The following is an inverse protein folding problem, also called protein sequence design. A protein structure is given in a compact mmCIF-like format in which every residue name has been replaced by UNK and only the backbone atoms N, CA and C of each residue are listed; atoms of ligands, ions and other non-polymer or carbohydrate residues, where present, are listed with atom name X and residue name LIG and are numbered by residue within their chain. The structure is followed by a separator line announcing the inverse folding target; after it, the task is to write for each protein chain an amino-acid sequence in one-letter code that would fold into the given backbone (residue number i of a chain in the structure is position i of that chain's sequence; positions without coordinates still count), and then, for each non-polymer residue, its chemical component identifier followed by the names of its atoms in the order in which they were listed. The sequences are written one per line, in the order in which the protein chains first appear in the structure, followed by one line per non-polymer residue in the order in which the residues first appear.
data_IF_347875518359
#
_entry.id   IF_347875518359
#
_cell.length_a   1.000
_cell.length_b   1.000
_cell.length_c   1.000
_cell.angle_alpha   90.00
_cell.angle_beta   90.00
_cell.angle_gamma   90.00
#
_symmetry.space_group_name_H-M   'P 1'
#
loop_
_entity.id
_entity.type
_entity.pdbx_description
1 polymer ?
#
# COMPACT_ATOMS: atom_id res chain seq x y z
N UNK A 1 -6.45 -14.01 10.62
CA UNK A 1 -6.59 -12.35 10.77
C UNK A 1 -6.49 -11.79 9.47
N UNK A 2 -7.07 -10.84 8.94
CA UNK A 2 -7.19 -10.03 8.12
C UNK A 2 -5.98 -8.84 8.02
N UNK A 3 -4.89 -8.46 7.19
CA UNK A 3 -3.99 -7.68 7.75
C UNK A 3 -3.75 -6.78 6.79
N UNK A 4 -3.56 -4.96 6.94
CA UNK A 4 -3.85 -4.23 5.64
C UNK A 4 -2.34 -3.89 5.66
N UNK A 5 -1.82 -3.95 5.04
CA UNK A 5 -0.17 -2.64 4.86
C UNK A 5 -0.59 -2.10 3.45
N UNK A 6 -0.60 -0.90 4.32
CA UNK A 6 -0.82 0.46 3.54
C UNK A 6 0.64 1.48 3.10
N UNK A 7 1.08 1.91 1.61
CA UNK A 7 2.27 3.06 1.77
C UNK A 7 2.17 3.88 0.88
N UNK A 8 2.95 5.15 0.49
CA UNK A 8 2.53 5.48 -0.53
C UNK A 8 3.16 5.08 -1.75
N UNK A 9 3.65 4.06 -1.73
CA UNK A 9 4.21 3.56 -2.63
C UNK A 9 4.04 1.43 -2.39
N UNK A 10 3.69 0.98 -3.84
CA UNK A 10 4.00 -0.69 -3.85
C UNK A 10 5.43 -0.61 -3.89
N UNK A 11 6.30 0.01 -4.80
CA UNK A 11 8.22 0.20 -4.26
C UNK A 11 8.56 0.11 -3.05
N UNK A 12 8.16 1.11 -2.39
CA UNK A 12 8.62 0.78 -0.59
C UNK A 12 7.93 -0.65 0.19
N UNK A 13 7.05 -0.68 -0.05
CA UNK A 13 6.71 -2.24 0.13
C UNK A 13 7.02 -3.38 -0.42
N UNK A 14 7.58 -3.53 -1.35
CA UNK A 14 8.33 -4.53 -2.14
C UNK A 14 9.55 -4.55 -1.47
N UNK A 15 10.17 -3.27 -1.35
CA UNK A 15 12.26 -3.63 -1.14
C UNK A 15 11.88 -3.47 0.62
N UNK A 16 11.18 -3.22 1.19
CA UNK A 16 11.14 -3.02 2.73
C UNK A 16 10.87 -4.18 3.61
N UNK A 17 8.98 -4.54 3.14
CA UNK A 17 7.86 -5.35 3.56
C UNK A 17 7.78 -6.66 3.03
N UNK A 18 8.59 -6.90 2.13
CA UNK A 18 8.15 -8.22 1.79
C UNK A 18 8.69 -10.04 3.01
N UNK A 19 9.86 -9.21 3.36
CA UNK A 19 10.10 -10.26 4.60
C UNK A 19 8.99 -10.47 5.53
N UNK A 20 8.45 -9.53 5.65
CA UNK A 20 7.64 -8.92 6.91
C UNK A 20 6.33 -10.09 6.17
N UNK A 21 5.77 -9.84 4.93
CA UNK A 21 4.39 -10.32 4.22
C UNK A 21 4.43 -11.54 4.09
N UNK A 22 5.46 -12.24 3.63
CA UNK A 22 5.88 -13.48 3.64
C UNK A 22 5.95 -14.03 5.40
N UNK A 23 6.62 -13.56 6.24
CA UNK A 23 6.47 -13.96 7.45
C UNK A 23 4.91 -14.27 8.12
N UNK A 24 4.23 -13.13 7.69
CA UNK A 24 2.29 -12.68 8.38
C UNK A 24 1.81 -14.15 7.29
N UNK A 25 2.28 -14.29 6.16
CA UNK A 25 1.70 -15.45 5.46
C UNK A 25 1.86 -16.35 6.00
N UNK A 26 2.65 -17.21 6.48
CA UNK A 26 3.40 -17.98 7.05
C UNK A 26 2.54 -18.73 8.20
N UNK A 27 2.39 -17.45 8.99
CA UNK A 27 1.34 -17.81 9.86
C UNK A 27 -0.07 -17.85 9.67
N UNK A 28 -0.51 -18.11 8.17
CA UNK A 28 -1.82 -18.17 7.96
C UNK A 28 -2.55 -16.75 8.10
N UNK A 29 -2.40 -15.70 8.01
CA UNK A 29 -2.73 -14.44 8.34
C UNK A 29 -3.53 -14.09 6.45
N UNK A 30 -4.51 -13.28 6.54
CA UNK A 30 -4.76 -12.89 4.58
C UNK A 30 -4.15 -11.19 4.70
N UNK A 31 -3.00 -11.38 3.85
CA UNK A 31 -2.55 -9.93 3.46
C UNK A 31 -3.67 -9.43 2.25
N UNK A 32 -3.43 -8.12 2.76
CA UNK A 32 -3.90 -6.90 1.77
C UNK A 32 -2.98 -5.56 1.46
N UNK A 33 -2.48 -5.17 0.20
CA UNK A 33 -1.62 -4.11 0.48
C UNK A 33 -2.33 -3.30 -0.05
N UNK A 34 -2.58 -2.12 0.21
CA UNK A 34 -2.86 -0.51 0.20
C UNK A 34 -2.04 0.71 -0.38
N UNK A 35 -1.97 0.42 -2.03
CA UNK A 35 -1.13 2.14 -2.14
C UNK A 35 -1.59 2.45 -3.17
N UNK A 36 -1.03 3.51 -3.74
CA UNK A 36 -1.04 3.67 -5.90
C UNK A 36 -0.84 3.02 -6.08
N UNK A 37 -0.94 2.30 -7.42
CA UNK A 37 -0.68 1.84 -8.87
C UNK A 37 0.54 2.28 -9.17
N UNK A 38 2.00 1.30 -9.19
CA UNK A 38 3.01 1.53 -9.59
C UNK A 38 3.51 0.23 -10.43
N UNK A 39 4.47 -0.06 -10.97
CA UNK A 39 5.58 -0.31 -11.39
C UNK A 39 5.65 -2.23 -10.88
N UNK A 40 5.25 -1.96 -9.31
CA UNK A 40 5.82 -2.75 -8.22
C UNK A 40 4.54 -3.56 -7.88
N UNK A 41 3.39 -3.21 -8.61
CA UNK A 41 2.10 -4.27 -7.92
C UNK A 41 2.29 -5.48 -8.60
N UNK A 42 2.64 -5.77 -10.07
CA UNK A 42 2.67 -7.58 -10.41
C UNK A 42 3.77 -8.08 -9.38
N UNK A 43 4.56 -7.65 -8.80
CA UNK A 43 5.79 -8.16 -7.96
C UNK A 43 5.07 -8.46 -6.30
N UNK A 44 4.49 -7.39 -6.12
CA UNK A 44 3.34 -7.45 -4.88
C UNK A 44 2.07 -8.67 -4.96
N UNK A 45 1.79 -8.60 -6.43
CA UNK A 45 0.72 -9.53 -6.39
C UNK A 45 1.73 -11.22 -6.99
N UNK A 46 2.54 -10.94 -6.87
CA UNK A 46 3.10 -12.31 -7.03
C UNK A 46 4.30 -12.80 -5.60
N UNK A 47 3.82 -12.57 -4.60
CA UNK A 47 3.94 -12.82 -3.33
C UNK A 47 2.73 -13.43 -2.90
N UNK A 48 1.94 -13.26 -3.86
CA UNK A 48 0.35 -14.05 -3.22
C UNK A 48 -0.05 -13.70 -2.23
N UNK A 49 -0.15 -11.93 -2.56
CA UNK A 49 -1.30 -11.40 -1.51
C UNK A 49 -1.66 -10.40 -2.67
N UNK A 50 -3.09 -9.66 -1.76
CA UNK A 50 -4.11 -9.19 -2.93
C UNK A 50 -3.55 -7.53 -2.72
N UNK A 51 -3.61 -7.19 -4.05
CA UNK A 51 -3.29 -5.41 -4.07
C UNK A 51 -4.78 -5.00 -4.18
N UNK A 52 -4.71 -3.65 -3.25
CA UNK A 52 -5.82 -2.86 -3.71
C UNK A 52 -5.32 -1.29 -3.91
N UNK A 53 -5.28 -0.70 -4.90
CA UNK A 53 -5.30 0.55 -5.35
C UNK A 53 -6.24 1.55 -4.03
N UNK A 54 -5.02 2.45 -3.81
CA UNK A 54 -5.56 3.56 -2.43
C UNK A 54 -4.90 4.80 -3.09
N UNK A 55 -5.84 5.49 -3.88
CA UNK A 55 -5.35 7.11 -3.91
C UNK A 55 -4.87 7.80 -3.68
N UNK A 56 -3.61 8.14 -3.15
CA UNK A 56 -2.45 9.17 -2.43
C UNK A 56 -2.00 10.11 -3.53
N UNK A 57 -1.95 11.50 -2.85
CA UNK A 57 -0.75 12.14 -3.22
C UNK A 57 0.53 11.86 -2.57
N UNK A 58 1.40 10.63 -3.06
CA UNK A 58 2.76 10.64 -2.58
C UNK A 58 3.81 11.64 -2.72
N UNK A 59 3.67 12.99 -3.25
CA UNK A 59 4.60 14.18 -2.51
C UNK A 59 3.72 14.82 -1.74
N UNK A 60 2.12 14.79 -1.60
CA UNK A 60 1.99 15.75 -0.54
C UNK A 60 2.68 15.57 0.69
N UNK A 61 2.57 17.04 1.51
CA UNK A 61 2.92 16.38 2.49
C UNK A 61 1.98 17.90 3.65
N UNK A 62 0.99 18.21 3.59
CA UNK A 62 0.25 18.70 3.58
C UNK A 62 -0.95 17.71 4.75
N UNK A 63 -1.11 17.73 5.64
CA UNK A 63 -2.20 16.44 6.48
C UNK A 63 -3.24 17.52 6.05
N UNK A 64 -3.79 18.65 5.78
CA UNK A 64 -4.93 19.76 6.61
C UNK A 64 -5.77 19.95 4.54
N UNK A 65 -4.99 19.65 3.44
CA UNK A 65 -5.25 20.06 2.06
C UNK A 65 -7.05 20.12 2.01
N UNK A 66 -6.99 20.95 2.21
CA UNK A 66 -8.73 21.51 1.62
C UNK A 66 -8.24 21.96 -0.01
N UNK A 67 -8.85 21.29 -0.70
CA UNK A 67 -9.07 21.80 -2.19
C UNK A 67 -8.91 23.18 -2.78
N UNK A 68 -8.36 23.67 -3.11
CA UNK A 68 -8.94 25.50 -3.11
C UNK A 68 -10.03 25.94 -3.78
N UNK A 69 -10.99 25.33 -4.37
CA UNK A 69 -12.20 26.04 -4.58
C UNK A 69 -13.19 25.40 -3.68
N UNK A 70 -13.11 25.09 -2.48
CA UNK A 70 -14.46 25.55 -1.42
C UNK A 70 -14.41 26.58 -1.30
N UNK A 71 -15.13 27.09 -1.06
CA UNK A 71 -15.76 28.91 -0.21
C UNK A 71 -16.06 27.65 1.45
N UNK A 72 -15.58 28.73 1.74
CA UNK A 72 -16.10 28.71 3.30
C UNK A 72 -17.78 28.23 3.02
#
# INVERSE_FOLDING_TARGET
MNIFIAANTTWYIFNFRSRLIAALKEQGHRITVLAPRDKYVSRIEALGVRHLHLEMDNAGTNPLYFPAWLPW
#
